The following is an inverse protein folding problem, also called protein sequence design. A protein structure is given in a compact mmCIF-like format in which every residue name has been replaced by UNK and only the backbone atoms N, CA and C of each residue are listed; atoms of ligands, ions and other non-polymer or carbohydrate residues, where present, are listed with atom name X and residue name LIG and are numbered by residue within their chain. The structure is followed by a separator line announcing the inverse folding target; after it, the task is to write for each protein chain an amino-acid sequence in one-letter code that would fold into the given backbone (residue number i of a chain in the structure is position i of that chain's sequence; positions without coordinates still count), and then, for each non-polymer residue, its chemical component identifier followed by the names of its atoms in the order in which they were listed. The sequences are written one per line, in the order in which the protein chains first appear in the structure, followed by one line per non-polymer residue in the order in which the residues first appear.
data_IF_922336594548
#
_entry.id   IF_922336594548
#
_cell.length_a   1.000
_cell.length_b   1.000
_cell.length_c   1.000
_cell.angle_alpha   90.00
_cell.angle_beta   90.00
_cell.angle_gamma   90.00
#
_symmetry.space_group_name_H-M   'P 1'
#
loop_
_entity.id
_entity.type
_entity.pdbx_description
1 polymer ?
#
# COMPACT_ATOMS: atom_id res chain seq x y z
N UNK A 1 -9.90 8.04 -9.88
CA UNK A 1 -8.78 7.26 -9.00
C UNK A 1 -7.73 8.42 -8.31
N UNK A 2 -7.16 8.00 -7.30
CA UNK A 2 -5.53 8.85 -6.53
C UNK A 2 -4.55 7.39 -6.69
N UNK A 3 -3.77 8.36 -7.32
CA UNK A 3 -2.19 7.93 -7.31
C UNK A 3 -1.51 8.24 -5.80
N UNK A 4 -0.41 7.18 -5.21
CA UNK A 4 0.14 7.50 -3.68
C UNK A 4 1.42 8.10 -4.48
N UNK A 5 1.45 8.94 -3.56
CA UNK A 5 3.19 9.08 -3.89
C UNK A 5 4.25 8.35 -3.00
N UNK A 6 5.09 8.20 -3.46
CA UNK A 6 6.71 7.82 -3.36
C UNK A 6 7.20 8.09 -1.78
N UNK A 7 6.77 9.56 -1.32
CA UNK A 7 7.32 10.07 -0.19
C UNK A 7 7.18 9.56 1.35
N UNK A 8 7.60 10.16 2.25
CA UNK A 8 7.39 10.06 3.52
C UNK A 8 6.71 11.01 3.84
N UNK A 9 5.54 11.00 4.67
CA UNK A 9 5.07 11.87 5.10
C UNK A 9 4.93 11.73 6.49
N UNK A 10 5.55 12.83 7.61
CA UNK A 10 5.56 12.78 8.80
C UNK A 10 6.67 11.37 9.41
N UNK A 11 7.40 10.85 8.16
CA UNK A 11 8.59 9.73 8.39
C UNK A 11 7.45 8.03 8.46
N UNK A 12 6.57 8.02 8.21
CA UNK A 12 5.37 7.13 6.87
C UNK A 12 5.43 7.34 5.71
N UNK A 13 6.03 6.59 4.76
CA UNK A 13 5.65 6.26 2.81
C UNK A 13 4.01 6.29 3.28
N UNK A 14 3.79 7.12 1.95
CA UNK A 14 2.26 7.43 2.02
C UNK A 14 1.87 6.39 1.46
N UNK A 15 2.38 4.80 1.08
CA UNK A 15 2.28 3.88 0.23
C UNK A 15 1.91 2.92 2.11
N UNK A 16 2.36 3.29 2.83
CA UNK A 16 1.65 2.01 4.01
C UNK A 16 1.18 3.30 5.34
N UNK A 17 0.63 3.87 4.73
CA UNK A 17 0.29 5.17 5.81
C UNK A 17 -1.03 4.97 5.77
N UNK A 18 -1.95 4.20 6.37
CA UNK A 18 -3.22 3.57 6.73
C UNK A 18 -4.21 5.17 7.36
N UNK A 19 -3.64 6.07 8.24
CA UNK A 19 -4.41 7.17 8.48
C UNK A 19 -4.97 8.45 7.29
N UNK A 20 -3.97 8.10 6.19
CA UNK A 20 -3.59 9.09 5.33
C UNK A 20 -4.58 8.29 4.11
N UNK A 21 -3.97 7.16 4.12
CA UNK A 21 -5.15 6.34 3.15
C UNK A 21 -6.73 5.97 3.32
N UNK A 22 -7.17 5.89 4.29
CA UNK A 22 -8.27 5.58 4.71
C UNK A 22 -8.89 6.68 5.79
N UNK A 23 -8.81 7.02 6.77
CA UNK A 23 -8.90 8.51 7.76
C UNK A 23 -9.44 9.44 6.95
N UNK A 24 -8.39 9.65 6.62
CA UNK A 24 -8.31 10.89 5.86
C UNK A 24 -8.65 11.14 3.97
N UNK A 25 -8.51 10.41 3.19
CA UNK A 25 -8.70 10.42 2.05
C UNK A 25 -9.98 9.60 2.17
N UNK A 26 -10.42 8.61 2.50
CA UNK A 26 -11.55 7.80 2.50
C UNK A 26 -13.06 8.46 3.32
N UNK A 27 -12.74 8.42 4.88
CA UNK A 27 -13.54 8.71 5.62
C UNK A 27 -13.95 10.37 6.01
N UNK A 28 -12.68 11.11 6.10
CA UNK A 28 -12.68 12.47 6.03
C UNK A 28 -13.21 13.33 4.88
N UNK A 29 -12.48 13.03 2.99
CA UNK A 29 -12.95 13.26 1.86
C UNK A 29 -14.02 12.80 1.28
N UNK A 30 -14.30 11.35 1.78
CA UNK A 30 -15.17 11.17 1.24
C UNK A 30 -14.77 10.01 -0.12
N UNK A 31 -13.27 9.74 -0.29
CA UNK A 31 -13.25 9.42 -1.69
C UNK A 31 -14.01 7.98 -1.54
N UNK A 32 -14.49 7.90 -2.38
CA UNK A 32 -14.80 6.01 -3.13
C UNK A 32 -14.36 5.45 -4.10
N UNK A 33 -13.18 5.86 -5.36
CA UNK A 33 -12.32 5.14 -5.96
C UNK A 33 -11.27 4.70 -5.23
N UNK A 34 -10.51 4.23 -6.99
CA UNK A 34 -9.56 3.53 -6.67
C UNK A 34 -8.45 4.10 -5.86
N UNK A 35 -7.19 3.45 -5.15
CA UNK A 35 -5.94 4.22 -5.05
C UNK A 35 -5.23 3.05 -5.81
N UNK A 36 -3.93 3.78 -6.44
CA UNK A 36 -3.12 2.68 -7.18
C UNK A 36 -1.89 3.41 -6.78
N UNK A 37 -1.12 2.39 -6.29
CA UNK A 37 0.50 2.95 -6.28
C UNK A 37 1.53 3.44 -7.30
N UNK A 38 2.40 4.14 -6.83
CA UNK A 38 3.03 4.73 -7.68
C UNK A 38 4.42 3.32 -8.29
N UNK A 39 4.70 3.74 -9.05
CA UNK A 39 5.70 2.74 -9.71
C UNK A 39 6.30 1.83 -8.99
N UNK A 40 6.01 0.82 -8.43
CA UNK A 40 6.97 0.06 -7.62
C UNK A 40 7.20 0.35 -6.15
N UNK A 41 6.06 1.30 -5.88
CA UNK A 41 5.96 1.99 -4.41
C UNK A 41 5.95 0.93 -3.62
N UNK A 42 5.18 -0.54 -3.91
CA UNK A 42 4.98 -1.51 -2.90
C UNK A 42 6.38 -2.40 -2.53
N UNK A 43 7.42 -2.47 -3.13
CA UNK A 43 8.43 -2.99 -3.39
C UNK A 43 9.34 -2.04 -2.48
N UNK A 44 9.34 -0.71 -2.56
CA UNK A 44 9.52 0.52 -1.92
C UNK A 44 9.73 0.34 -0.51
N UNK A 45 9.01 -0.16 -0.15
CA UNK A 45 8.66 -0.46 1.62
C UNK A 45 9.33 -1.09 2.18
N UNK A 46 10.02 -1.63 1.27
CA UNK A 46 11.59 -2.91 2.10
C UNK A 46 12.18 -1.72 2.28
N UNK A 47 12.61 -0.91 1.70
CA UNK A 47 13.79 -0.09 1.52
C UNK A 47 13.91 1.71 2.38
N UNK A 48 12.33 1.34 2.47
CA UNK A 48 11.86 2.92 3.50
C UNK A 48 11.58 1.86 4.92
N UNK A 49 11.58 0.75 5.00
CA UNK A 49 11.96 0.20 6.66
C UNK A 49 10.74 -0.17 7.06
N UNK A 50 9.75 -0.23 6.51
CA UNK A 50 8.24 -0.65 6.54
C UNK A 50 7.46 -1.86 6.86
N UNK A 51 8.68 -2.43 5.95
CA UNK A 51 8.18 -4.20 5.63
C UNK A 51 9.75 -4.46 5.39
N UNK A 52 9.32 -6.01 6.20
CA UNK A 52 10.49 -6.85 6.28
C UNK A 52 10.80 -7.63 5.05
N UNK A 53 9.96 -7.92 4.42
CA UNK A 53 10.03 -8.92 2.95
C UNK A 53 8.63 -8.96 2.27
N UNK A 54 8.74 -9.43 0.99
CA UNK A 54 7.89 -8.38 -0.06
C UNK A 54 6.40 -9.23 0.26
N UNK A 55 6.49 -10.47 0.97
CA UNK A 55 4.96 -10.70 1.26
C UNK A 55 4.90 -9.76 2.54
N UNK A 56 5.21 -9.60 3.57
CA UNK A 56 4.84 -8.27 4.60
C UNK A 56 4.63 -6.97 3.77
N UNK A 57 5.64 -6.58 2.89
CA UNK A 57 5.33 -5.26 1.50
C UNK A 57 3.85 -5.39 1.55
N UNK A 58 3.44 -6.46 0.40
CA UNK A 58 1.95 -6.94 0.48
C UNK A 58 0.99 -6.41 1.41
N UNK A 59 1.20 -7.11 2.62
CA UNK A 59 0.41 -7.11 3.60
C UNK A 59 0.33 -5.53 4.21
N UNK A 60 1.35 -5.14 4.04
CA UNK A 60 1.51 -3.67 4.58
C UNK A 60 0.53 -2.46 3.28
N UNK A 61 0.56 -3.06 2.24
CA UNK A 61 0.13 -2.28 1.69
C UNK A 61 -1.65 -2.33 1.12
N UNK A 62 -1.90 -3.48 0.88
CA UNK A 62 -3.27 -3.88 0.92
C UNK A 62 -4.39 -3.63 2.18
N UNK A 63 -3.59 -3.74 3.79
CA UNK A 63 -4.19 -3.43 4.40
C UNK A 63 -4.15 -1.54 4.83
N UNK A 64 -3.16 -1.00 4.24
CA UNK A 64 -2.98 0.73 4.01
C UNK A 64 -4.29 1.32 3.16
N UNK A 65 -4.44 0.81 2.34
CA UNK A 65 -5.48 0.70 1.52
C UNK A 65 -5.30 1.17 0.00
N UNK A 66 -4.15 0.65 -0.30
CA UNK A 66 -3.56 0.71 -1.70
C UNK A 66 -4.59 -0.60 -2.59
N UNK A 67 -5.16 -0.27 -3.92
CA UNK A 67 -6.02 -1.21 -4.17
C UNK A 67 -5.31 -1.58 -5.26
N UNK A 68 -4.37 -0.68 -6.30
CA UNK A 68 -3.87 -1.33 -7.25
C UNK A 68 -2.09 -1.41 -7.48
N UNK A 69 -1.75 -2.28 -7.38
CA UNK A 69 0.01 -2.41 -7.63
C UNK A 69 0.33 -1.66 -8.77
N UNK A 70 1.33 -0.99 -8.96
CA UNK A 70 2.02 -0.47 -10.31
C UNK A 70 3.34 -1.12 -10.37
N UNK A 71 3.36 -1.73 -11.69
CA UNK A 71 4.50 -2.68 -12.31
C UNK A 71 5.73 -3.01 -10.84
N UNK A 72 5.21 -3.73 -9.94
CA UNK A 72 6.02 -4.41 -9.66
C UNK A 72 5.66 -6.36 -8.77
N UNK A 73 4.58 -6.37 -9.61
CA UNK A 73 3.90 -8.10 -9.97
C UNK A 73 3.45 -8.66 -8.28
N UNK A 74 4.01 -8.16 -7.00
CA UNK A 74 3.82 -8.17 -5.51
C UNK A 74 2.18 -8.99 -5.22
N UNK A 75 1.30 -8.24 -5.96
CA UNK A 75 0.40 -8.09 -5.75
C UNK A 75 -0.30 -9.49 -5.98
N UNK A 76 -0.26 -9.96 -7.24
CA UNK A 76 -0.29 -10.69 -8.06
C UNK A 76 0.72 -12.48 -7.57
N UNK A 77 1.34 -12.16 -6.91
CA UNK A 77 2.60 -13.61 -6.75
C UNK A 77 2.49 -13.38 -4.98
N UNK A 78 2.01 -12.56 -4.25
CA UNK A 78 1.67 -12.82 -2.68
C UNK A 78 1.03 -12.77 -2.04
N UNK A 79 -0.37 -11.85 -3.00
CA UNK A 79 -1.52 -11.84 -2.01
C UNK A 79 -2.66 -13.33 -1.78
N UNK A 80 -2.42 -14.23 -2.91
CA UNK A 80 -3.14 -15.76 -2.69
C UNK A 80 -2.69 -16.26 -1.39
N UNK A 81 -0.96 -16.13 -1.44
CA UNK A 81 -0.52 -16.54 -0.14
C UNK A 81 -1.38 -16.32 1.29
N UNK A 82 -1.07 -14.65 1.31
CA UNK A 82 -1.63 -14.10 2.45
C UNK A 82 -3.24 -14.68 2.63
N UNK A 83 -3.93 -14.49 1.82
CA UNK A 83 -5.71 -14.69 1.98
C UNK A 83 -5.28 -16.21 2.48
N UNK A 84 -4.99 -17.40 2.04
CA UNK A 84 -4.76 -18.66 2.43
C UNK A 84 -4.40 -18.87 4.19
N UNK A 85 -3.46 -17.81 4.26
CA UNK A 85 -2.75 -17.82 5.67
C UNK A 85 -3.64 -16.88 6.36
N UNK A 86 -4.85 -16.35 6.03
CA UNK A 86 -5.44 -15.50 7.01
C UNK A 86 -4.68 -14.53 7.15
N UNK A 87 -3.98 -13.81 7.09
CA UNK A 87 -3.23 -12.90 6.94
C UNK A 87 -3.56 -11.56 6.15
#
# INVERSE_FOLDING_TARGET
AVMVGLNSLNGTPATSDAWLLKDVLRDEWGFKGITVSDHGAIKELIKHGTASDPEDAVRVAITSGINMSMSDEYYSKYLPGLIKSGK
#
